data_IF_653448588378
#
_entry.id   IF_653448588378
#
_cell.length_a   1.000
_cell.length_b   1.000
_cell.length_c   1.000
_cell.angle_alpha   90.00
_cell.angle_beta   90.00
_cell.angle_gamma   90.00
#
_symmetry.space_group_name_H-M   'P 1'
#
loop_
_entity.id
_entity.type
_entity.pdbx_description
1 polymer ?
#
# COMPACT_ATOMS: atom_id res chain seq x y z
N UNK A 1 28.00 17.61 3.47
CA UNK A 1 27.36 17.92 2.95
C UNK A 1 25.69 18.43 2.63
N UNK A 2 25.25 19.49 2.53
CA UNK A 2 23.91 19.26 2.27
C UNK A 2 22.71 18.13 2.37
N UNK A 3 22.07 18.10 3.21
CA UNK A 3 20.97 16.95 3.12
C UNK A 3 20.50 16.85 1.55
N UNK A 4 20.30 15.96 0.89
CA UNK A 4 19.34 16.36 -0.14
C UNK A 4 17.63 16.00 0.21
N UNK A 5 17.11 17.06 -0.60
CA UNK A 5 15.80 17.76 -0.33
C UNK A 5 14.87 17.08 -1.48
N UNK A 6 15.53 16.77 -2.44
CA UNK A 6 14.73 15.89 -3.21
C UNK A 6 15.16 14.86 -3.87
N UNK A 7 14.15 14.20 -4.58
CA UNK A 7 14.43 12.72 -5.39
C UNK A 7 15.61 13.20 -6.70
N UNK A 8 15.69 13.87 -6.99
CA UNK A 8 16.88 13.80 -8.06
C UNK A 8 18.07 13.97 -7.59
N UNK A 9 17.73 15.32 -6.00
CA UNK A 9 19.61 14.69 -5.62
C UNK A 9 19.59 13.73 -4.82
N UNK A 10 18.31 12.91 -4.26
CA UNK A 10 18.91 11.18 -3.74
C UNK A 10 19.51 9.95 -5.15
N UNK A 11 18.67 10.20 -6.33
CA UNK A 11 19.23 9.62 -7.37
C UNK A 11 20.50 10.13 -7.67
N UNK A 12 21.52 11.12 -7.36
CA UNK A 12 22.69 11.37 -8.01
C UNK A 12 23.74 11.33 -7.32
N UNK A 13 23.42 10.84 -5.66
CA UNK A 13 23.88 10.40 -5.02
C UNK A 13 25.06 9.08 -5.32
N UNK A 14 26.33 9.00 -4.62
CA UNK A 14 27.02 7.91 -4.89
C UNK A 14 26.46 6.34 -4.22
N UNK A 15 26.49 5.47 -4.82
CA UNK A 15 25.48 4.28 -5.16
C UNK A 15 25.62 4.00 -3.60
N UNK A 16 26.72 3.42 -2.70
CA UNK A 16 26.87 3.09 -1.39
C UNK A 16 26.40 4.19 -0.31
N UNK A 17 26.62 5.90 -0.89
CA UNK A 17 25.46 6.93 -0.34
C UNK A 17 24.11 6.75 -0.27
N UNK A 18 23.92 6.46 -0.89
CA UNK A 18 22.29 6.49 -1.40
C UNK A 18 21.63 5.34 -0.84
N UNK A 19 21.76 4.03 -1.13
CA UNK A 19 21.66 2.95 -0.93
C UNK A 19 21.24 2.69 0.52
N UNK A 20 22.48 3.39 1.37
CA UNK A 20 22.51 3.88 3.15
C UNK A 20 21.48 4.67 3.88
N UNK A 21 20.99 5.51 2.33
CA UNK A 21 20.21 6.74 2.48
C UNK A 21 18.67 5.92 2.62
N UNK A 22 18.22 5.10 1.84
CA UNK A 22 17.25 4.52 1.61
C UNK A 22 17.04 3.43 2.48
N UNK A 23 18.11 2.90 2.56
CA UNK A 23 17.95 1.47 3.78
C UNK A 23 16.81 1.50 4.91
N UNK A 24 17.07 2.82 4.91
CA UNK A 24 15.87 3.83 6.36
C UNK A 24 14.84 2.89 5.75
N UNK A 25 14.43 2.86 4.99
CA UNK A 25 13.09 2.57 4.19
C UNK A 25 12.46 1.06 4.91
N UNK A 26 13.42 0.40 5.13
CA UNK A 26 13.43 -0.98 5.00
C UNK A 26 13.17 -1.74 6.37
N UNK A 27 12.14 -2.06 6.68
CA UNK A 27 11.78 -2.61 8.28
C UNK A 27 12.97 -3.58 8.26
N UNK A 28 13.65 -3.07 9.45
CA UNK A 28 14.99 -4.12 10.29
C UNK A 28 13.82 -5.54 10.33
N UNK A 29 12.86 -5.32 10.94
CA UNK A 29 12.02 -7.10 11.15
C UNK A 29 12.36 -7.67 9.71
N UNK A 30 12.28 -6.99 8.03
CA UNK A 30 12.06 -7.81 7.15
C UNK A 30 13.77 -8.57 6.86
N UNK A 31 14.36 -7.52 7.32
CA UNK A 31 15.94 -8.40 6.93
C UNK A 31 16.45 -9.40 7.94
N UNK A 32 15.67 -9.16 9.36
CA UNK A 32 15.85 -10.25 10.55
C UNK A 32 15.43 -11.56 10.10
N UNK A 33 13.89 -11.21 9.52
CA UNK A 33 12.97 -12.34 9.21
C UNK A 33 13.52 -13.22 8.37
N UNK A 34 14.37 -12.28 7.04
CA UNK A 34 14.32 -13.13 5.73
C UNK A 34 15.88 -13.42 5.59
N UNK A 35 16.93 -13.43 7.08
CA UNK A 35 18.07 -13.16 7.12
C UNK A 35 19.05 -12.43 6.17
N UNK A 36 18.48 -11.31 5.58
CA UNK A 36 19.17 -10.52 5.03
C UNK A 36 20.32 -9.56 5.68
N UNK A 37 21.62 -9.71 5.23
CA UNK A 37 22.44 -8.86 5.47
C UNK A 37 22.37 -7.78 5.54
N UNK A 38 21.88 -6.78 6.15
CA UNK A 38 22.04 -5.22 6.48
C UNK A 38 23.37 -4.70 5.36
N UNK A 39 24.20 -4.59 5.16
CA UNK A 39 25.25 -4.19 4.83
C UNK A 39 25.60 -4.56 3.20
N UNK A 40 25.02 -5.60 3.11
CA UNK A 40 25.53 -6.23 1.53
C UNK A 40 24.20 -6.65 1.04
N UNK A 41 22.93 -6.41 1.80
CA UNK A 41 21.54 -6.81 1.03
C UNK A 41 21.80 -7.79 0.85
N UNK A 42 22.31 -9.15 0.99
CA UNK A 42 22.66 -10.50 0.51
C UNK A 42 21.58 -11.68 1.49
N UNK A 43 21.31 -12.76 0.87
CA UNK A 43 20.94 -13.80 1.97
C UNK A 43 22.10 -14.61 2.17
N UNK A 44 21.93 -15.86 3.36
CA UNK A 44 22.56 -16.57 3.38
C UNK A 44 23.79 -17.19 2.18
N UNK A 45 22.84 -17.52 0.81
CA UNK A 45 23.88 -17.98 0.01
C UNK A 45 24.24 -16.70 -0.75
N UNK A 46 24.72 -15.73 -0.28
CA UNK A 46 25.40 -14.58 -0.62
C UNK A 46 24.62 -13.79 -2.30
N UNK A 47 22.98 -14.04 -2.45
CA UNK A 47 22.66 -13.87 -3.40
C UNK A 47 21.72 -12.13 -2.95
N UNK A 48 21.75 -11.06 -3.65
CA UNK A 48 21.29 -9.81 -3.34
C UNK A 48 19.82 -9.70 -3.73
N UNK A 49 19.14 -9.59 -2.74
CA UNK A 49 18.06 -9.70 -1.64
C UNK A 49 17.16 -8.62 -2.47
N UNK A 50 17.91 -7.29 -1.72
CA UNK A 50 17.35 -5.62 -1.86
C UNK A 50 17.68 -5.18 -3.06
N UNK A 51 17.26 -4.33 -4.09
CA UNK A 51 17.32 -3.43 -5.27
C UNK A 51 16.67 -2.01 -5.00
N UNK A 52 17.28 -1.45 -4.99
CA UNK A 52 17.31 0.23 -5.34
C UNK A 52 17.18 0.29 -6.67
N UNK A 53 16.20 1.09 -7.55
CA UNK A 53 15.64 2.03 -8.52
C UNK A 53 15.93 3.04 -8.43
N UNK A 54 16.99 4.00 -8.83
CA UNK A 54 17.66 5.48 -8.66
C UNK A 54 17.72 5.98 -10.09
N UNK A 55 16.53 5.77 -11.02
CA UNK A 55 17.03 6.41 -12.31
C UNK A 55 17.25 8.21 -12.14
N UNK A 56 18.39 8.70 -12.13
CA UNK A 56 19.57 9.97 -12.15
C UNK A 56 18.52 10.96 -12.65
N UNK A 57 17.31 10.89 -13.88
CA UNK A 57 16.93 12.13 -14.54
C UNK A 57 15.11 11.65 -14.31
N UNK A 58 14.87 10.51 -13.13
CA UNK A 58 13.18 10.49 -12.72
C UNK A 58 13.00 10.87 -12.02
N UNK A 59 11.77 11.40 -11.92
CA UNK A 59 11.45 11.71 -10.18
C UNK A 59 11.31 10.77 -9.34
N UNK A 60 11.75 10.05 -9.34
CA UNK A 60 11.12 8.46 -8.59
C UNK A 60 12.53 7.46 -7.97
N UNK A 61 12.20 6.76 -7.03
CA UNK A 61 13.02 5.74 -6.56
C UNK A 61 12.19 4.70 -6.24
N UNK A 62 12.80 3.54 -6.26
CA UNK A 62 12.21 2.28 -6.16
C UNK A 62 13.24 1.06 -4.81
N UNK A 63 12.20 0.33 -4.34
CA UNK A 63 12.61 -0.64 -3.26
C UNK A 63 12.12 -1.64 -3.73
N UNK A 64 12.72 -2.93 -3.91
CA UNK A 64 12.44 -4.31 -4.41
C UNK A 64 12.92 -4.48 -3.32
N UNK A 65 12.08 -5.84 -2.44
CA UNK A 65 12.87 -6.63 -1.39
C UNK A 65 12.28 -7.60 -1.52
N UNK A 66 13.10 -8.81 -1.82
CA UNK A 66 12.55 -10.32 -1.84
C UNK A 66 13.58 -10.94 -1.01
N UNK A 67 12.74 -12.61 -0.61
CA UNK A 67 13.31 -13.24 0.56
C UNK A 67 14.56 -13.82 -0.98
N UNK A 68 14.39 -14.55 -1.60
CA UNK A 68 15.10 -14.91 -2.94
C UNK A 68 14.96 -14.14 -3.68
N UNK A 69 15.88 -13.53 -4.99
CA UNK A 69 15.51 -12.69 -6.35
C UNK A 69 15.02 -13.66 -6.90
N UNK A 70 14.99 -14.62 -6.90
CA UNK A 70 14.02 -15.53 -7.84
C UNK A 70 12.37 -15.85 -7.36
N UNK A 71 12.07 -15.26 -6.34
CA UNK A 71 10.56 -15.09 -5.79
C UNK A 71 9.97 -14.26 -7.24
N UNK A 72 8.95 -14.69 -7.39
CA UNK A 72 8.22 -13.95 -7.92
C UNK A 72 7.38 -12.75 -7.53
N UNK A 73 6.67 -12.54 -6.51
CA UNK A 73 5.99 -11.36 -5.74
C UNK A 73 7.25 -10.57 -5.09
N UNK A 74 7.17 -9.58 -4.70
CA UNK A 74 8.29 -8.57 -4.05
C UNK A 74 7.69 -9.30 -2.32
N UNK A 75 8.54 -9.34 -1.29
CA UNK A 75 7.88 -9.32 -0.21
C UNK A 75 7.62 -8.07 0.25
N UNK A 76 8.44 -6.96 -0.05
CA UNK A 76 8.02 -5.35 0.20
C UNK A 76 8.93 -4.94 -1.00
N UNK A 77 8.11 -3.80 -1.33
CA UNK A 77 8.03 -2.91 -2.86
C UNK A 77 7.78 -1.25 -2.19
N UNK A 78 8.57 -0.77 -2.20
CA UNK A 78 8.43 0.83 -2.50
C UNK A 78 8.14 1.94 -3.63
N UNK A 79 7.83 2.32 -4.14
CA UNK A 79 7.74 3.73 -4.85
C UNK A 79 7.66 5.17 -4.41
N UNK A 80 8.22 5.89 -4.40
CA UNK A 80 8.14 7.17 -4.07
C UNK A 80 8.73 8.33 -4.87
N UNK A 81 7.72 8.90 -5.55
CA UNK A 81 8.09 9.93 -6.08
C UNK A 81 7.62 11.32 -5.93
N UNK A 82 8.04 12.55 -6.95
CA UNK A 82 7.84 13.51 -6.43
C UNK A 82 6.75 14.03 -7.34
N UNK A 83 5.13 14.59 -6.64
CA UNK A 83 4.46 15.10 -6.98
C UNK A 83 4.32 16.09 -8.40
N UNK A 84 3.52 16.43 -9.15
CA UNK A 84 3.94 17.41 -10.39
C UNK A 84 4.18 18.89 -9.18
N UNK A 85 3.73 19.07 -7.81
CA UNK A 85 4.58 20.27 -7.19
C UNK A 85 5.72 20.32 -6.65
N UNK A 86 6.45 19.41 -6.87
CA UNK A 86 8.03 18.53 -6.37
C UNK A 86 7.82 18.43 -4.84
N UNK A 87 6.30 17.80 -4.32
CA UNK A 87 6.50 16.96 -3.07
C UNK A 87 6.77 15.85 -2.94
N UNK A 88 7.49 15.53 -2.47
CA UNK A 88 7.50 13.73 -2.42
C UNK A 88 6.54 13.02 -1.66
N UNK A 89 5.87 12.42 -2.57
CA UNK A 89 5.21 11.44 -1.89
C UNK A 89 5.43 9.58 -2.00
N UNK A 90 4.58 8.71 -1.32
CA UNK A 90 4.46 7.51 -1.20
C UNK A 90 3.34 7.01 -2.28
N UNK A 91 3.94 6.64 -3.63
CA UNK A 91 3.37 6.30 -4.80
C UNK A 91 2.84 5.12 -4.82
N UNK A 92 3.65 3.15 -4.33
CA UNK A 92 3.00 2.52 -4.54
C UNK A 92 3.51 1.84 -3.13
N UNK A 93 2.80 1.03 -2.48
CA UNK A 93 3.47 0.07 -1.43
C UNK A 93 2.88 -1.54 -1.68
N UNK A 94 3.70 -2.19 -1.83
CA UNK A 94 3.41 -3.52 -1.06
C UNK A 94 4.19 -4.86 -0.23
N UNK A 95 3.20 -5.23 0.54
CA UNK A 95 3.70 -5.63 1.82
C UNK A 95 3.22 -7.29 1.51
N UNK A 96 3.87 -8.40 1.33
CA UNK A 96 3.74 -9.63 0.67
C UNK A 96 4.42 -10.64 1.57
N UNK A 97 3.57 -11.74 2.49
CA UNK A 97 4.16 -13.17 2.97
C UNK A 97 4.74 -13.72 2.00
N UNK A 98 6.45 -14.20 1.86
CA UNK A 98 6.64 -15.06 0.41
C UNK A 98 5.81 -16.40 0.78
N UNK A 99 5.74 -16.55 2.07
CA UNK A 99 5.18 -18.34 2.68
C UNK A 99 3.59 -17.87 2.49
N UNK A 100 2.82 -17.22 2.19
CA UNK A 100 1.22 -16.71 2.29
C UNK A 100 1.16 -17.57 0.50
N UNK A 101 -0.01 -17.81 0.42
CA UNK A 101 -1.02 -18.15 -0.63
C UNK A 101 -1.01 -17.54 -1.83
N UNK A 102 -0.76 -17.46 -2.99
CA UNK A 102 -0.60 -16.66 -3.87
C UNK A 102 -1.93 -16.50 -4.56
N UNK A 103 -2.84 -15.06 -4.83
CA UNK A 103 -3.96 -15.63 -5.77
C UNK A 103 -3.94 -14.79 -6.73
N UNK A 104 -4.06 -14.93 -8.10
CA UNK A 104 -3.60 -14.56 -9.31
C UNK A 104 -4.90 -13.28 -9.68
N UNK A 105 -4.83 -12.53 -8.76
CA UNK A 105 -6.01 -11.60 -9.36
C UNK A 105 -5.38 -10.29 -9.98
N UNK A 106 -3.87 -10.25 -10.16
CA UNK A 106 -3.51 -9.20 -10.67
C UNK A 106 -3.33 -9.80 -11.98
N UNK A 107 -3.46 -11.04 -12.95
CA UNK A 107 -3.76 -11.59 -13.89
C UNK A 107 -4.75 -12.33 -14.19
N UNK A 108 -5.26 -12.42 -15.66
CA UNK A 108 -6.60 -13.34 -16.19
C UNK A 108 -6.16 -14.41 -16.52
N UNK A 109 -7.37 -15.67 -16.80
CA UNK A 109 -7.11 -16.81 -17.27
C UNK A 109 -5.87 -16.76 -18.42
N UNK A 110 -5.74 -15.83 -19.07
CA UNK A 110 -4.92 -16.24 -20.19
C UNK A 110 -3.28 -15.35 -19.99
N UNK A 111 -3.03 -14.81 -18.31
CA UNK A 111 -1.99 -14.57 -18.04
C UNK A 111 -2.30 -13.17 -18.08
N UNK A 112 -3.14 -12.36 -18.62
CA UNK A 112 -2.73 -11.41 -19.21
C UNK A 112 -2.91 -9.75 -17.74
N UNK A 113 -2.38 -8.55 -17.40
CA UNK A 113 -2.82 -7.91 -16.45
C UNK A 113 -4.16 -7.27 -16.00
N UNK A 114 -4.88 -7.65 -15.11
CA UNK A 114 -5.78 -7.45 -14.86
C UNK A 114 -5.76 -5.92 -14.33
N UNK A 115 -4.83 -5.09 -14.11
CA UNK A 115 -4.52 -3.48 -13.84
C UNK A 115 -5.31 -3.09 -12.65
N UNK A 116 -5.38 -3.73 -11.40
CA UNK A 116 -5.79 -4.12 -10.31
C UNK A 116 -7.59 -3.99 -10.69
N UNK A 117 -8.11 -4.56 -11.60
CA UNK A 117 -9.54 -4.71 -11.63
C UNK A 117 -10.07 -3.92 -12.73
N UNK A 118 -9.24 -2.54 -12.92
CA UNK A 118 -9.43 -1.84 -13.71
C UNK A 118 -9.92 -2.40 -15.88
N UNK A 119 -8.50 -2.99 -15.74
CA UNK A 119 -9.00 -3.62 -17.50
C UNK A 119 -9.99 -4.68 -17.68
N UNK A 120 -9.21 -5.95 -16.58
CA UNK A 120 -9.76 -7.13 -16.44
C UNK A 120 -10.00 -7.70 -15.18
N UNK A 121 -11.24 -8.76 -14.71
CA UNK A 121 -10.53 -9.06 -13.42
C UNK A 121 -10.78 -10.71 -13.84
N UNK A 122 -10.24 -11.42 -12.62
CA UNK A 122 -10.00 -12.92 -12.46
C UNK A 122 -10.68 -13.27 -11.18
N UNK A 123 -12.28 -13.37 -11.80
CA UNK A 123 -13.31 -13.32 -10.54
C UNK A 123 -12.82 -14.55 -9.71
N UNK A 124 -12.82 -15.90 -10.54
CA UNK A 124 -12.50 -17.02 -9.35
C UNK A 124 -11.39 -16.61 -8.34
N UNK A 125 -10.04 -16.11 -8.72
CA UNK A 125 -9.43 -15.72 -7.98
C UNK A 125 -9.47 -14.76 -6.59
N UNK A 126 -9.99 -13.69 -7.09
CA UNK A 126 -10.78 -12.27 -6.24
C UNK A 126 -11.73 -13.25 -5.32
N UNK A 127 -13.02 -14.53 -5.91
CA UNK A 127 -13.59 -14.48 -4.56
C UNK A 127 -12.42 -15.76 -3.65
N UNK A 128 -11.83 -16.53 -4.07
CA UNK A 128 -10.52 -17.09 -3.09
C UNK A 128 -9.67 -16.30 -2.64
N UNK A 129 -9.41 -14.96 -3.08
CA UNK A 129 -8.82 -14.36 -2.17
C UNK A 129 -9.64 -13.45 -1.25
N UNK A 130 -10.70 -13.46 -1.51
CA UNK A 130 -11.88 -12.92 -0.62
C UNK A 130 -12.17 -13.55 0.56
N UNK A 131 -12.12 -14.82 0.44
CA UNK A 131 -12.76 -15.97 1.35
C UNK A 131 -11.62 -16.04 2.16
N UNK A 132 -9.94 -15.81 1.94
CA UNK A 132 -8.93 -16.18 2.35
C UNK A 132 -8.62 -15.17 3.31
N UNK A 133 -9.58 -13.80 2.85
CA UNK A 133 -9.16 -12.50 4.20
C UNK A 133 -8.67 -11.76 3.52
N UNK A 134 -7.86 -11.75 2.52
CA UNK A 134 -7.09 -10.79 1.85
C UNK A 134 -8.53 -9.39 1.43
N UNK A 135 -7.86 -8.41 1.18
CA UNK A 135 -8.63 -7.18 0.21
C UNK A 135 -8.24 -6.89 -0.98
N UNK A 136 -8.95 -6.48 -1.76
CA UNK A 136 -9.01 -5.99 -3.16
C UNK A 136 -7.42 -5.37 -3.46
N UNK A 137 -6.87 -5.96 -5.03
CA UNK A 137 -5.45 -5.86 -5.07
C UNK A 137 -4.16 -6.52 -4.41
N UNK A 138 -4.85 -7.51 -3.52
CA UNK A 138 -3.80 -8.20 -2.72
C UNK A 138 -3.46 -9.41 -2.86
N UNK A 139 -2.72 -9.90 -3.83
CA UNK A 139 -1.93 -11.19 -4.31
C UNK A 139 -1.73 -11.94 -3.51
N UNK A 140 -0.83 -11.90 -2.04
CA UNK A 140 -0.93 -12.64 -1.13
C UNK A 140 -1.02 -11.68 0.18
N UNK A 141 -1.17 -12.74 1.35
CA UNK A 141 -1.60 -12.29 2.97
C UNK A 141 -0.01 -10.87 3.16
N UNK A 142 -0.23 -10.45 3.75
CA UNK A 142 0.68 -9.08 4.45
C UNK A 142 1.06 -9.50 5.83
N UNK A 143 2.41 -8.79 5.79
CA UNK A 143 3.58 -9.02 6.81
C UNK A 143 2.85 -8.47 8.39
N UNK A 144 2.08 -7.91 7.94
CA UNK A 144 1.34 -6.53 9.24
C UNK A 144 2.42 -5.99 10.18
N UNK A 145 2.99 -5.21 8.90
CA UNK A 145 4.25 -4.29 9.17
C UNK A 145 3.62 -2.77 8.91
N UNK A 146 2.54 -2.46 9.25
CA UNK A 146 2.71 -0.81 8.62
C UNK A 146 2.58 0.15 9.96
N UNK A 147 2.68 -0.62 10.87
CA UNK A 147 3.56 0.52 12.06
C UNK A 147 4.86 0.36 11.44
N UNK A 148 5.76 -0.86 11.56
CA UNK A 148 7.01 -0.64 11.37
C UNK A 148 7.48 0.26 10.25
N UNK A 149 6.82 0.07 9.20
CA UNK A 149 6.79 1.06 7.66
C UNK A 149 6.54 2.29 7.94
N UNK A 150 5.70 3.11 8.68
CA UNK A 150 5.50 4.46 8.97
C UNK A 150 6.33 5.11 10.17
N UNK A 151 7.22 3.98 10.92
CA UNK A 151 8.09 4.26 11.60
C UNK A 151 9.48 4.66 10.66
N UNK A 152 9.94 3.80 9.65
CA UNK A 152 11.04 3.63 8.43
C UNK A 152 10.34 5.23 8.02
N UNK A 153 9.57 5.28 7.37
CA UNK A 153 8.53 6.42 6.88
C UNK A 153 9.02 7.87 7.67
N UNK A 154 8.65 8.18 8.48
CA UNK A 154 9.12 9.47 9.57
C UNK A 154 9.96 9.00 9.84
N UNK A 155 10.88 8.73 9.57
CA UNK A 155 12.63 8.12 10.02
C UNK A 155 13.17 9.43 8.44
N UNK A 156 12.96 8.77 7.49
CA UNK A 156 13.55 9.15 6.15
C UNK A 156 12.99 10.29 5.85
N UNK A 157 11.98 10.62 5.79
CA UNK A 157 11.06 12.09 6.07
C UNK A 157 12.16 13.08 6.35
N UNK A 158 12.06 12.91 8.10
CA UNK A 158 13.05 13.83 8.75
C UNK A 158 14.27 13.54 8.25
N UNK A 159 14.99 13.02 7.75
CA UNK A 159 16.25 12.78 7.13
C UNK A 159 16.93 13.64 5.79
N UNK A 160 15.45 13.70 5.25
CA UNK A 160 15.80 14.80 4.08
C UNK A 160 14.86 16.28 4.07
N UNK A 161 14.63 16.56 5.49
CA UNK A 161 14.19 17.78 5.94
C UNK A 161 12.60 18.36 5.63
N UNK A 162 12.10 16.92 5.50
CA UNK A 162 10.70 16.66 4.99
C UNK A 162 9.76 16.97 6.57
N UNK A 163 8.73 17.75 6.60
CA UNK A 163 8.02 17.58 8.02
C UNK A 163 6.51 16.77 7.96
N UNK A 164 6.15 16.40 6.56
CA UNK A 164 4.90 15.55 5.82
C UNK A 164 5.34 14.93 4.70
N UNK A 165 4.73 14.00 4.30
CA UNK A 165 4.68 13.14 2.76
C UNK A 165 3.24 12.85 2.62
N UNK A 166 3.18 12.74 1.36
CA UNK A 166 1.41 12.37 0.95
C UNK A 166 1.58 11.06 0.21
N UNK A 167 0.64 10.59 0.18
CA UNK A 167 -0.10 8.93 -0.77
C UNK A 167 -1.58 9.37 -0.96
N UNK A 168 -1.74 8.56 -1.79
CA UNK A 168 -3.39 8.54 -2.49
C UNK A 168 -3.59 6.79 -2.25
N UNK A 169 -4.44 6.36 -1.21
CA UNK A 169 -4.85 4.87 -1.27
C UNK A 169 -5.77 4.60 -2.60
N UNK A 170 -5.16 3.56 -3.30
CA UNK A 170 -5.48 2.49 -4.36
C UNK A 170 -7.20 2.32 -3.92
N UNK A 171 -7.34 1.49 -2.77
CA UNK A 171 -8.66 1.25 -2.36
C UNK A 171 -9.03 1.69 -0.68
N UNK A 172 -10.53 1.46 -0.30
CA UNK A 172 -11.33 2.05 0.76
C UNK A 172 -10.64 1.45 1.53
N UNK A 173 -10.38 0.04 1.89
CA UNK A 173 -9.51 -0.53 2.81
C UNK A 173 -8.46 0.15 2.95
N UNK A 174 -7.24 0.18 1.93
CA UNK A 174 -5.83 1.04 2.31
C UNK A 174 -6.32 2.47 3.01
N UNK A 175 -6.95 3.49 2.42
CA UNK A 175 -7.58 4.44 3.47
C UNK A 175 -7.53 4.40 4.67
N UNK A 176 -8.51 3.64 5.33
CA UNK A 176 -8.76 2.96 6.02
C UNK A 176 -7.48 2.99 6.90
N UNK A 177 -6.40 2.09 6.76
CA UNK A 177 -5.18 1.55 6.86
C UNK A 177 -4.31 2.71 7.36
N UNK A 178 -4.24 3.70 6.64
CA UNK A 178 -3.30 4.77 6.58
C UNK A 178 -4.08 5.51 7.80
N UNK A 179 -5.27 6.06 7.51
CA UNK A 179 -6.08 6.51 8.64
C UNK A 179 -5.52 5.87 10.41
N UNK A 180 -5.69 4.94 9.98
CA UNK A 180 -5.18 4.10 11.76
C UNK A 180 -3.57 4.44 11.43
N UNK A 181 -2.88 4.53 10.64
CA UNK A 181 -1.70 5.31 10.77
C UNK A 181 -1.30 6.41 10.96
N UNK A 182 -2.29 7.03 11.34
CA UNK A 182 -2.16 8.25 11.70
C UNK A 182 -2.14 9.37 10.67
N UNK A 183 -2.51 8.97 9.12
CA UNK A 183 -3.10 9.74 8.23
C UNK A 183 -4.00 10.73 8.30
N UNK A 184 -3.96 11.76 7.93
CA UNK A 184 -5.02 12.82 7.65
C UNK A 184 -5.37 12.88 6.24
N UNK A 185 -6.59 13.88 6.24
CA UNK A 185 -7.26 14.11 4.93
C UNK A 185 -6.43 15.64 3.73
N UNK A 186 -5.42 15.39 2.88
CA UNK A 186 -5.84 16.70 2.23
C UNK A 186 -7.43 16.80 1.17
N UNK A 187 -7.93 15.76 0.51
CA UNK A 187 -9.00 15.60 -0.08
C UNK A 187 -9.84 14.20 -0.01
N UNK A 188 -10.86 13.89 0.48
CA UNK A 188 -11.64 12.84 0.35
C UNK A 188 -12.11 12.36 1.70
N UNK A 189 -12.01 13.45 2.51
CA UNK A 189 -12.42 12.73 4.29
C UNK A 189 -13.95 13.07 3.91
N UNK A 190 -14.78 14.25 3.28
CA UNK A 190 -16.42 14.22 3.71
C UNK A 190 -16.62 12.66 2.68
N UNK A 191 -16.55 12.76 1.27
CA UNK A 191 -16.55 10.99 1.10
C UNK A 191 -16.18 10.00 1.62
N UNK A 192 -15.51 9.65 2.14
CA UNK A 192 -14.98 8.89 3.43
C UNK A 192 -16.09 8.85 4.44
N UNK A 193 -16.03 9.66 5.04
CA UNK A 193 -17.73 9.77 6.01
C UNK A 193 -18.78 9.27 5.62
N UNK A 194 -19.17 9.90 4.00
CA UNK A 194 -20.21 9.79 3.63
C UNK A 194 -20.62 8.02 3.00
N UNK A 195 -19.75 7.77 2.35
CA UNK A 195 -19.11 5.97 2.29
C UNK A 195 -19.52 4.97 3.93
N UNK A 196 -19.04 5.85 4.91
CA UNK A 196 -19.23 4.70 5.81
C UNK A 196 -20.75 5.13 6.26
N UNK A 197 -21.25 6.01 6.23
CA UNK A 197 -22.74 6.48 6.45
C UNK A 197 -23.65 5.51 5.90
N UNK A 198 -23.34 5.66 4.16
CA UNK A 198 -24.60 5.08 3.65
C UNK A 198 -24.41 3.63 3.47
N UNK A 199 -23.05 3.06 4.25
CA UNK A 199 -22.69 1.29 4.37
C UNK A 199 -23.78 1.21 6.04
N UNK A 200 -24.20 2.05 6.65
CA UNK A 200 -24.82 1.65 7.69
C UNK A 200 -26.38 1.20 7.85
N UNK A 201 -27.08 0.46 8.53
CA UNK A 201 -27.92 0.34 8.63
C UNK A 201 -29.33 1.18 8.44
N UNK A 202 -29.81 1.76 7.26
CA UNK A 202 -30.79 2.47 6.70
C UNK A 202 -30.45 3.26 5.48
N UNK A 203 -29.11 3.41 5.03
CA UNK A 203 -27.99 3.80 4.34
C UNK A 203 -28.36 3.69 2.98
N UNK A 204 -28.30 3.77 1.82
CA UNK A 204 -28.16 3.18 0.14
C UNK A 204 -27.42 2.45 0.34
N UNK A 205 -25.92 2.45 0.51
CA UNK A 205 -25.10 1.22 0.24
C UNK A 205 -25.37 -0.24 1.22
N UNK A 206 -25.67 0.07 2.04
CA UNK A 206 -26.31 -0.94 3.10
C UNK A 206 -27.41 -1.60 2.62
N UNK A 207 -28.63 -1.39 1.74
CA UNK A 207 -29.50 -1.90 1.15
C UNK A 207 -29.05 -2.37 0.11
N UNK A 208 -28.22 -1.74 -0.78
CA UNK A 208 -27.25 -2.77 -1.57
C UNK A 208 -26.76 -3.87 -1.65
N UNK A 209 -26.49 -4.52 -0.04
CA UNK A 209 -25.22 -5.28 0.30
C UNK A 209 -26.56 -6.73 -0.02
N UNK A 210 -27.27 -6.70 -0.96
CA UNK A 210 -28.53 -8.04 -1.02
C UNK A 210 -27.83 -9.22 -1.76
N UNK A 211 -27.04 -9.41 -1.74
CA UNK A 211 -25.67 -11.10 -1.64
C UNK A 211 -26.31 -11.02 -3.65
N UNK A 212 -26.26 -9.83 -4.54
CA UNK A 212 -26.95 -10.34 -5.85
C UNK A 212 -25.12 -11.08 -6.39
N UNK A 213 -24.06 -10.17 -5.80
CA UNK A 213 -22.77 -11.23 -6.42
C UNK A 213 -21.92 -11.66 -4.90
N UNK A 214 -21.02 -12.66 -4.60
CA UNK A 214 -20.13 -12.52 -3.56
C UNK A 214 -19.52 -11.86 -2.78
N UNK A 215 -19.70 -10.66 -3.45
CA UNK A 215 -19.02 -9.56 -2.54
C UNK A 215 -20.05 -8.30 -2.45
N UNK A 216 -20.85 -9.25 -2.31
CA UNK A 216 -22.27 -8.15 -1.34
C UNK A 216 -22.79 -8.51 -0.64
N UNK A 217 -22.60 -9.30 -0.05
CA UNK A 217 -22.83 -9.87 1.55
C UNK A 217 -23.38 -9.02 2.39
N UNK A 218 -24.85 -9.28 2.86
CA UNK A 218 -25.61 -8.18 3.81
C UNK A 218 -24.38 -8.02 5.19
N UNK A 219 -23.57 -8.85 5.56
CA UNK A 219 -22.60 -8.42 6.82
C UNK A 219 -21.39 -7.67 6.37
N UNK A 220 -20.94 -7.42 5.00
CA UNK A 220 -19.84 -6.72 4.47
C UNK A 220 -19.99 -5.37 5.09
N UNK A 221 -21.35 -5.11 5.54
CA UNK A 221 -21.35 -3.17 6.38
C UNK A 221 -20.35 -3.33 7.69
N UNK A 222 -19.99 -4.45 7.68
CA UNK A 222 -19.68 -3.92 9.56
C UNK A 222 -18.67 -4.22 9.04
N UNK A 223 -17.31 -4.15 8.07
CA UNK A 223 -16.20 -5.22 7.98
C UNK A 223 -15.54 -3.76 6.84
N UNK A 224 -14.08 -3.64 6.91
CA UNK A 224 -13.52 -2.78 6.59
C UNK A 224 -13.14 -3.23 4.67
N UNK A 225 -12.88 -4.32 5.09
CA UNK A 225 -12.60 -5.53 3.57
C UNK A 225 -13.88 -5.69 3.30
N UNK A 226 -15.08 -5.99 4.21
CA UNK A 226 -16.32 -6.28 3.30
C UNK A 226 -16.50 -4.91 2.94
N UNK A 227 -16.65 -4.02 2.98
CA UNK A 227 -16.81 -2.53 2.63
C UNK A 227 -15.96 -3.10 1.43
N UNK A 228 -14.43 -3.23 1.54
CA UNK A 228 -14.14 -2.87 0.11
C UNK A 228 -14.11 -3.57 -1.38
N UNK A 229 -14.40 -4.71 -1.41
CA UNK A 229 -14.61 -5.76 -1.48
C UNK A 229 -16.01 -5.44 -2.46
N UNK A 230 -17.01 -5.05 -1.64
CA UNK A 230 -18.35 -4.23 -2.35
C UNK A 230 -18.02 -3.03 -3.28
N UNK A 231 -17.13 -2.00 -2.80
CA UNK A 231 -16.80 -0.99 -3.53
C UNK A 231 -16.04 -1.68 -4.57
N UNK A 232 -15.18 -2.40 -4.75
CA UNK A 232 -14.33 -2.68 -6.19
C UNK A 232 -15.49 -3.82 -7.00
N UNK A 233 -16.87 -4.10 -6.32
CA UNK A 233 -17.47 -4.99 -7.20
C UNK A 233 -18.73 -3.90 -8.01
N UNK A 234 -18.23 -2.49 -7.65
CA UNK A 234 -19.04 -2.07 -8.53
C UNK A 234 -19.63 -1.24 -7.20
N UNK A 235 -20.57 -0.91 -6.04
CA UNK A 235 -21.65 -0.93 -5.24
C UNK A 235 -21.95 0.77 -5.44
N UNK A 236 -20.67 1.57 -5.66
CA UNK A 236 -20.93 2.83 -5.70
C UNK A 236 -22.20 3.54 -6.32
N UNK A 237 -21.93 2.65 -7.54
CA UNK A 237 -22.62 3.47 -9.14
C UNK A 237 -21.48 4.48 -9.66
N UNK A 238 -20.29 4.50 -9.32
CA UNK A 238 -19.46 5.32 -9.79
C UNK A 238 -17.74 4.61 -9.13
N UNK A 239 -16.62 5.18 -10.04
CA UNK A 239 -15.63 4.67 -9.83
C UNK A 239 -15.45 5.06 -8.56
N UNK A 240 -14.37 4.66 -7.54
CA UNK A 240 -13.66 4.52 -6.70
C UNK A 240 -12.86 6.27 -7.24
N UNK A 241 -12.93 6.70 -6.12
CA UNK A 241 -11.88 8.24 -6.27
C UNK A 241 -11.08 7.80 -4.97
N UNK A 242 -9.47 7.93 -5.02
CA UNK A 242 -8.46 8.09 -4.02
C UNK A 242 -8.25 8.84 -3.33
N UNK A 243 -8.91 8.98 -2.07
CA UNK A 243 -8.16 10.37 -1.74
C UNK A 243 -6.68 10.75 -1.37
N UNK A 244 -6.66 12.15 -1.41
CA UNK A 244 -5.07 12.27 -1.06
C UNK A 244 -5.06 12.64 0.33
N UNK A 245 -4.21 11.62 0.71
CA UNK A 245 -3.69 12.09 2.23
C UNK A 245 -2.26 12.56 2.51
N UNK A 246 -2.38 12.95 3.78
CA UNK A 246 -0.78 13.29 4.12
C UNK A 246 -0.69 12.71 5.53
N UNK A 247 0.75 12.55 6.13
CA UNK A 247 1.38 12.11 7.05
C UNK A 247 2.14 13.37 7.98
N UNK A 248 1.90 14.01 9.12
CA UNK A 248 2.75 14.94 9.60
C UNK A 248 3.78 14.33 10.29
N UNK A 249 5.06 13.78 10.47
CA UNK A 249 5.97 13.08 10.92
C UNK A 249 5.68 13.02 12.21
N UNK A 250 6.03 12.16 13.00
CA UNK A 250 5.69 11.96 14.71
C UNK A 250 4.75 12.03 15.42
N UNK A 251 3.49 12.69 14.39
CA UNK A 251 2.14 12.81 14.65
C UNK A 251 1.15 12.01 14.17
N UNK A 252 0.15 11.54 15.55
CA UNK A 252 -0.78 11.08 14.85
C UNK A 252 -1.96 11.59 14.59
N UNK A 253 -2.78 11.26 13.24
CA UNK A 253 -3.68 12.81 13.02
C UNK A 253 -5.14 12.63 13.70
N UNK A 254 -5.48 11.40 14.23
CA UNK A 254 -6.44 10.92 15.35
C UNK A 254 -7.76 10.95 14.08
N UNK A 255 -7.59 10.52 13.02
CA UNK A 255 -9.00 10.31 11.78
C UNK A 255 -9.35 8.87 12.12
N UNK A 256 -10.45 8.92 12.19
CA UNK A 256 -11.34 7.76 11.94
C UNK A 256 -12.74 7.76 10.52
N UNK A 257 -12.97 7.85 9.89
CA UNK A 257 -14.25 7.81 9.01
C UNK A 257 -14.92 6.61 8.95
N UNK A 258 -13.96 4.97 9.17
CA UNK A 258 -14.92 4.14 9.26
C UNK A 258 -15.26 3.42 10.83
N UNK A 259 -16.67 3.43 10.89
CA UNK A 259 -17.14 3.14 12.52
C UNK A 259 -17.97 1.31 12.24
N UNK A 260 -17.34 1.14 11.68
CA UNK A 260 -18.18 -0.32 11.57
C UNK A 260 -17.33 -1.54 12.74
N UNK A 261 -17.70 -2.76 12.85
CA UNK A 261 -16.57 -3.97 14.10
C UNK A 261 -16.03 -4.79 12.73
N UNK A 262 -14.41 -4.64 12.99
CA UNK A 262 -13.51 -5.09 12.14
C UNK A 262 -12.85 -4.30 11.06
N UNK A 263 -11.88 -5.58 10.35
CA UNK A 263 -11.44 -5.29 9.39
C UNK A 263 -11.13 -6.21 8.24
#
# INVERSE_FOLDING_TARGET
MPLPTTIYEINKMAEKERERLLSVLIPARFLEMFSIDRETYANPAGARCVKFACPENMPFFQIDLRRDPGDRDASYFLDVSNSPFGQMEISFIIVNDPDGERFNIDVDENGQDTYFGTARRNIPEEIRAMEAGLAPAQVRRGLRAMRDLISCWDEFFVSVGHRFYFLEPMSYNSAVLYERGGFQYVKGREMMEGIDREFRPGGVLHARLDGSTPFRKQEYWKTVRGRSWAIHDGILDKPWESPKMYKTVGVSGGVCTFTGEGY
#
